data_IF_366673050291
#
_entry.id   IF_366673050291
#
_cell.length_a   1.000
_cell.length_b   1.000
_cell.length_c   1.000
_cell.angle_alpha   90.00
_cell.angle_beta   90.00
_cell.angle_gamma   90.00
#
_symmetry.space_group_name_H-M   'P 1'
#
loop_
_entity.id
_entity.type
_entity.pdbx_description
1 polymer ?
#
# COMPACT_ATOMS: atom_id res chain seq x y z
N UNK A 1 -68.62 30.26 9.39
CA UNK A 1 -68.97 30.75 10.53
C UNK A 1 -67.86 31.33 10.58
N UNK A 2 -67.32 32.71 11.37
CA UNK A 2 -66.54 33.66 11.99
C UNK A 2 -64.97 33.52 11.97
N UNK A 3 -64.40 34.43 10.96
CA UNK A 3 -63.17 35.04 11.50
C UNK A 3 -62.98 35.28 12.75
N UNK A 4 -61.42 35.19 12.99
CA UNK A 4 -61.14 36.17 14.10
C UNK A 4 -59.82 35.70 14.47
N UNK A 5 -58.70 36.63 14.05
CA UNK A 5 -57.02 36.90 14.82
C UNK A 5 -57.29 38.16 16.37
N UNK A 6 -56.78 37.85 16.86
CA UNK A 6 -55.69 39.03 17.33
C UNK A 6 -54.19 38.45 18.28
N UNK A 7 -53.17 39.60 17.30
CA UNK A 7 -51.97 39.37 18.09
C UNK A 7 -52.52 40.70 19.12
N UNK A 8 -51.58 41.19 20.24
CA UNK A 8 -50.14 41.17 20.84
C UNK A 8 -50.00 41.21 22.18
N UNK A 9 -48.28 40.99 22.49
CA UNK A 9 -48.20 41.24 23.56
C UNK A 9 -47.93 40.15 25.06
N UNK A 10 -47.04 40.18 25.89
CA UNK A 10 -46.12 41.43 26.33
C UNK A 10 -44.67 40.59 27.05
N UNK A 11 -43.86 41.10 27.19
CA UNK A 11 -42.12 40.87 27.56
C UNK A 11 -42.61 40.44 29.36
N UNK A 12 -41.47 40.13 29.83
CA UNK A 12 -41.27 39.89 31.38
C UNK A 12 -39.79 39.20 31.66
N UNK A 13 -38.81 40.04 31.55
CA UNK A 13 -37.29 40.37 31.93
C UNK A 13 -37.53 40.29 33.60
N UNK A 14 -37.09 38.99 33.92
CA UNK A 14 -36.54 38.96 35.33
C UNK A 14 -35.12 38.39 35.82
N UNK A 15 -34.44 39.53 36.33
CA UNK A 15 -32.72 39.06 36.87
C UNK A 15 -32.76 38.92 37.92
N UNK A 16 -32.07 37.73 38.16
CA UNK A 16 -32.20 37.11 39.48
C UNK A 16 -30.92 36.40 39.31
N UNK A 17 -29.60 37.28 40.13
CA UNK A 17 -28.21 36.57 40.05
C UNK A 17 -28.09 36.18 41.60
N UNK A 18 -27.60 35.03 41.42
CA UNK A 18 -26.37 34.71 42.40
C UNK A 18 -25.62 33.40 41.54
N UNK A 19 -24.39 33.59 42.24
CA UNK A 19 -23.49 33.01 42.05
C UNK A 19 -23.29 31.58 41.82
N UNK A 20 -22.65 30.49 41.55
CA UNK A 20 -22.11 29.59 41.90
C UNK A 20 -21.30 28.91 40.48
N UNK A 21 -19.88 28.98 40.89
CA UNK A 21 -18.84 28.04 40.11
C UNK A 21 -19.36 26.39 39.62
N UNK A 22 -18.38 26.06 38.36
CA UNK A 22 -17.97 25.26 38.26
C UNK A 22 -18.40 24.67 36.80
N UNK A 23 -16.97 24.55 36.05
CA UNK A 23 -16.53 23.65 35.15
C UNK A 23 -17.76 23.22 33.46
N UNK A 24 -17.02 23.30 32.94
CA UNK A 24 -17.54 22.10 31.68
C UNK A 24 -18.18 22.91 30.54
N UNK A 25 -17.72 23.43 29.78
CA UNK A 25 -17.66 23.58 28.02
C UNK A 25 -17.84 24.19 27.45
N UNK A 26 -15.70 23.93 27.58
CA UNK A 26 -15.29 24.35 25.95
C UNK A 26 -16.37 23.83 24.68
N UNK A 27 -17.21 24.12 24.53
CA UNK A 27 -17.48 23.69 22.97
C UNK A 27 -16.56 23.19 22.25
N UNK A 28 -16.04 21.57 22.59
CA UNK A 28 -15.53 21.35 20.59
C UNK A 28 -16.25 22.05 19.44
N UNK A 29 -15.79 22.83 19.29
CA UNK A 29 -15.27 23.64 17.92
C UNK A 29 -14.93 22.28 17.02
N UNK A 30 -16.60 21.88 16.62
CA UNK A 30 -16.03 21.13 15.68
C UNK A 30 -15.98 21.42 14.25
N UNK A 31 -14.06 21.77 13.88
CA UNK A 31 -13.38 22.15 13.32
C UNK A 31 -13.83 21.67 12.09
N UNK A 32 -14.74 21.02 11.09
CA UNK A 32 -14.60 21.12 9.68
C UNK A 32 -13.04 21.37 9.44
N UNK A 33 -11.77 20.76 9.28
CA UNK A 33 -10.56 21.54 8.96
C UNK A 33 -9.74 20.70 8.69
N UNK A 34 -9.33 20.57 7.25
CA UNK A 34 -7.63 20.28 7.13
C UNK A 34 -7.59 18.04 6.91
N UNK A 35 -7.22 18.15 5.43
CA UNK A 35 -6.69 16.62 5.77
C UNK A 35 -6.14 16.08 6.54
N UNK A 36 -6.17 15.62 7.99
CA UNK A 36 -4.68 15.20 8.83
C UNK A 36 -3.61 15.11 8.14
N UNK A 37 -1.97 14.85 8.96
CA UNK A 37 -1.15 14.57 8.51
C UNK A 37 -1.07 13.29 8.06
N UNK A 38 -0.53 12.59 7.23
CA UNK A 38 0.27 11.04 6.94
C UNK A 38 2.01 11.10 7.23
N UNK A 39 2.00 10.01 7.62
CA UNK A 39 3.45 9.64 7.31
C UNK A 39 3.36 8.63 6.10
N UNK A 40 4.37 8.05 5.51
CA UNK A 40 4.60 7.16 4.92
C UNK A 40 6.18 6.37 5.61
N UNK A 41 5.74 5.27 5.55
CA UNK A 41 7.09 4.71 6.89
C UNK A 41 8.14 3.88 5.64
N UNK A 42 7.23 3.41 4.60
CA UNK A 42 8.32 2.51 4.26
C UNK A 42 7.56 2.26 2.52
N UNK A 43 8.39 2.21 1.73
CA UNK A 43 7.81 1.33 0.55
C UNK A 43 8.24 -0.24 -0.11
N UNK A 44 7.63 -0.59 -0.31
CA UNK A 44 7.78 -2.58 -0.20
C UNK A 44 7.67 -2.91 -1.58
N UNK A 45 8.26 -3.73 -2.08
CA UNK A 45 7.96 -4.96 -3.35
C UNK A 45 7.84 -6.05 -2.81
N UNK A 46 8.38 -6.31 -1.49
CA UNK A 46 8.26 -7.45 -1.24
C UNK A 46 6.51 -7.73 -0.39
N UNK A 47 5.74 -8.81 -0.56
CA UNK A 47 4.97 -8.48 0.23
C UNK A 47 5.04 -9.10 1.75
N UNK A 48 6.15 -10.08 2.10
CA UNK A 48 6.27 -10.48 3.26
C UNK A 48 6.87 -9.27 3.96
N UNK A 49 7.70 -8.67 3.42
CA UNK A 49 8.49 -8.02 4.23
C UNK A 49 7.50 -6.38 4.65
N UNK A 50 6.54 -6.48 3.61
CA UNK A 50 5.72 -5.46 4.23
C UNK A 50 4.30 -5.73 5.57
N UNK A 51 4.07 -7.61 4.74
CA UNK A 51 3.13 -7.90 6.40
C UNK A 51 4.22 -7.92 7.36
N UNK A 52 5.36 -8.10 7.90
CA UNK A 52 6.28 -8.44 8.87
C UNK A 52 6.36 -6.78 9.79
N UNK A 53 6.60 -5.77 8.74
CA UNK A 53 6.84 -4.49 9.29
C UNK A 53 5.02 -3.72 9.73
N UNK A 54 4.15 -4.26 8.68
CA UNK A 54 2.84 -4.04 9.30
C UNK A 54 2.46 -4.70 10.64
N UNK A 55 2.67 -5.91 11.09
CA UNK A 55 2.75 -6.55 12.44
C UNK A 55 3.32 -5.53 12.93
N UNK A 56 4.71 -5.37 12.82
CA UNK A 56 5.47 -4.68 13.55
C UNK A 56 4.97 -3.21 14.56
N UNK A 57 4.33 -2.93 13.54
CA UNK A 57 3.42 -1.23 13.90
C UNK A 57 2.16 -1.84 14.73
N UNK A 58 1.24 -2.79 14.09
CA UNK A 58 0.23 -2.96 15.13
C UNK A 58 0.74 -3.18 16.50
N UNK A 59 1.40 -4.05 16.42
CA UNK A 59 1.91 -4.76 17.61
C UNK A 59 2.12 -3.62 18.80
N UNK A 60 2.90 -2.25 18.02
CA UNK A 60 3.39 -1.46 19.03
C UNK A 60 1.72 -0.32 18.65
N UNK A 61 1.03 -0.48 18.42
CA UNK A 61 -0.23 0.13 18.96
C UNK A 61 -0.55 1.23 17.59
N UNK A 62 -0.15 1.03 16.22
CA UNK A 62 -0.36 1.69 15.02
C UNK A 62 -1.24 1.13 14.56
N UNK A 63 -2.14 1.88 13.71
CA UNK A 63 -3.13 1.64 12.89
C UNK A 63 -2.62 1.98 11.45
N UNK A 64 -1.80 1.52 10.73
CA UNK A 64 -1.17 0.94 9.67
C UNK A 64 -1.89 1.02 8.31
N UNK A 65 -1.90 2.07 7.32
CA UNK A 65 -2.90 1.72 5.99
C UNK A 65 -1.60 1.30 5.07
N UNK A 66 -2.32 0.16 3.90
CA UNK A 66 -1.38 -0.03 2.40
C UNK A 66 -2.09 0.36 1.42
N UNK A 67 -1.35 1.36 0.53
CA UNK A 67 -1.93 1.85 -0.67
C UNK A 67 -0.96 1.13 -1.69
N UNK A 68 -1.26 1.23 -2.71
CA UNK A 68 -0.93 1.33 -4.08
C UNK A 68 0.51 2.31 -4.26
N UNK A 69 1.60 1.88 -4.29
CA UNK A 69 2.99 2.68 -4.81
C UNK A 69 3.47 2.60 -5.46
N UNK A 70 4.40 3.76 -6.40
CA UNK A 70 4.86 4.00 -7.64
C UNK A 70 5.78 2.47 -7.99
N UNK A 71 5.41 1.93 -9.24
CA UNK A 71 6.03 1.47 -10.29
C UNK A 71 8.10 1.39 -10.04
N UNK A 72 8.66 0.30 -9.82
CA UNK A 72 9.63 0.76 -9.33
C UNK A 72 11.05 -0.30 -10.10
N UNK A 73 11.94 0.05 -10.68
CA UNK A 73 12.94 -0.75 -11.39
C UNK A 73 13.35 -1.51 -10.37
N UNK A 74 13.16 -2.86 -10.56
CA UNK A 74 14.34 -3.85 -9.66
C UNK A 74 15.15 -4.98 -10.65
N UNK A 75 16.47 -5.54 -9.98
CA UNK A 75 16.67 -6.51 -10.67
C UNK A 75 15.85 -7.47 -10.27
N UNK A 76 15.81 -8.88 -11.04
CA UNK A 76 15.20 -9.68 -10.88
C UNK A 76 15.64 -10.67 -11.88
N UNK A 77 16.07 -11.61 -11.06
CA UNK A 77 16.43 -13.25 -11.85
C UNK A 77 14.92 -14.27 -12.50
N UNK A 78 15.63 -13.98 -13.89
CA UNK A 78 13.97 -14.60 -14.61
C UNK A 78 14.77 -15.64 -15.42
N UNK A 79 13.20 -16.74 -15.23
CA UNK A 79 14.01 -18.40 -16.02
C UNK A 79 13.47 -18.34 -17.71
N UNK A 80 14.52 -17.96 -18.70
CA UNK A 80 14.17 -18.13 -19.63
C UNK A 80 13.83 -19.70 -20.21
N UNK A 81 12.72 -20.24 -20.96
CA UNK A 81 12.88 -21.17 -21.39
C UNK A 81 12.90 -21.79 -22.79
N UNK A 82 12.88 -20.28 -23.75
CA UNK A 82 13.53 -20.11 -24.97
C UNK A 82 12.92 -18.92 -25.78
N UNK A 83 13.45 -18.17 -26.79
CA UNK A 83 12.98 -17.58 -27.92
C UNK A 83 12.08 -18.20 -28.78
N UNK A 84 11.19 -17.41 -29.64
CA UNK A 84 10.20 -17.49 -30.76
C UNK A 84 10.25 -16.44 -31.56
N UNK A 85 10.24 -16.81 -33.10
CA UNK A 85 9.81 -15.74 -34.07
C UNK A 85 8.10 -15.24 -33.99
N UNK A 86 7.30 -16.40 -33.71
CA UNK A 86 5.74 -16.64 -33.74
C UNK A 86 5.31 -16.42 -32.57
N UNK A 87 4.63 -15.65 -32.72
CA UNK A 87 3.88 -15.57 -31.25
C UNK A 87 2.43 -16.68 -31.11
N UNK A 88 2.10 -17.38 -31.99
CA UNK A 88 1.39 -18.57 -32.13
C UNK A 88 2.29 -19.92 -31.47
N UNK A 89 3.21 -20.01 -31.96
CA UNK A 89 4.20 -21.31 -31.10
C UNK A 89 4.66 -21.05 -29.54
N UNK A 90 5.05 -19.40 -29.48
CA UNK A 90 5.04 -18.57 -28.67
C UNK A 90 4.21 -19.11 -27.22
N UNK A 91 2.76 -18.97 -27.83
CA UNK A 91 1.79 -19.08 -27.30
C UNK A 91 1.57 -20.57 -26.66
N UNK A 92 1.62 -21.39 -27.75
CA UNK A 92 1.55 -22.70 -26.91
C UNK A 92 2.48 -23.38 -26.31
N UNK A 93 3.88 -23.21 -26.62
CA UNK A 93 4.96 -23.14 -25.89
C UNK A 93 4.28 -22.82 -23.77
N UNK A 94 3.91 -21.52 -23.97
CA UNK A 94 3.82 -20.88 -22.76
C UNK A 94 2.49 -22.32 -22.40
N UNK A 95 1.75 -22.46 -22.65
CA UNK A 95 0.33 -22.95 -22.14
C UNK A 95 1.10 -24.36 -21.42
N UNK A 96 2.59 -25.36 -22.55
CA UNK A 96 2.17 -26.31 -21.67
C UNK A 96 3.34 -25.60 -20.40
N UNK A 97 3.86 -25.06 -20.66
CA UNK A 97 5.17 -24.65 -18.86
C UNK A 97 3.70 -23.91 -18.31
N UNK A 98 2.97 -23.52 -18.57
CA UNK A 98 1.92 -23.05 -17.16
C UNK A 98 1.65 -24.18 -16.47
N UNK A 99 1.97 -25.29 -17.07
CA UNK A 99 1.59 -26.76 -16.76
C UNK A 99 2.47 -26.96 -15.55
N UNK A 100 3.47 -26.45 -15.48
CA UNK A 100 4.58 -26.90 -14.70
C UNK A 100 4.68 -26.04 -13.68
N UNK A 101 4.61 -24.13 -14.22
CA UNK A 101 4.71 -23.38 -13.72
C UNK A 101 3.94 -21.82 -13.54
N UNK A 102 2.98 -22.00 -12.93
CA UNK A 102 1.82 -20.74 -12.96
C UNK A 102 2.19 -19.54 -13.32
N UNK A 103 3.65 -19.07 -12.58
CA UNK A 103 4.39 -17.69 -13.00
C UNK A 103 5.18 -17.19 -14.67
N UNK A 104 4.61 -18.38 -15.38
CA UNK A 104 4.82 -18.58 -16.71
C UNK A 104 4.31 -17.32 -17.72
N UNK A 105 5.20 -16.52 -18.64
CA UNK A 105 4.64 -15.06 -19.26
C UNK A 105 5.38 -15.17 -20.52
N UNK A 106 4.71 -14.35 -21.26
CA UNK A 106 5.56 -14.10 -22.62
C UNK A 106 6.12 -12.76 -22.65
N UNK A 107 7.51 -12.44 -23.57
CA UNK A 107 7.44 -11.00 -23.45
C UNK A 107 8.17 -10.40 -24.95
N UNK A 108 7.61 -9.74 -26.14
CA UNK A 108 7.84 -9.33 -26.96
C UNK A 108 8.76 -7.96 -27.10
N UNK A 109 10.07 -8.66 -27.63
CA UNK A 109 11.08 -8.26 -27.17
C UNK A 109 11.92 -7.99 -28.79
N UNK A 110 12.28 -7.05 -29.50
CA UNK A 110 13.05 -7.17 -30.65
C UNK A 110 12.27 -8.40 -31.82
N UNK A 111 11.07 -8.18 -32.16
CA UNK A 111 10.25 -8.93 -32.90
C UNK A 111 10.75 -10.59 -32.89
N UNK A 112 10.87 -11.10 -31.45
CA UNK A 112 11.23 -12.03 -31.04
C UNK A 112 10.11 -11.89 -29.64
N UNK A 113 9.46 -13.31 -29.43
CA UNK A 113 8.74 -13.40 -28.19
C UNK A 113 9.71 -14.54 -27.12
N UNK A 114 9.87 -13.94 -26.16
CA UNK A 114 10.65 -14.95 -25.34
C UNK A 114 9.91 -15.43 -23.84
N UNK A 115 9.86 -16.64 -24.01
CA UNK A 115 9.17 -17.71 -23.03
C UNK A 115 10.08 -17.68 -21.79
N UNK A 116 9.29 -16.91 -20.76
CA UNK A 116 9.95 -17.20 -19.21
C UNK A 116 8.92 -17.93 -18.44
N UNK A 117 9.77 -18.96 -17.60
CA UNK A 117 8.90 -19.87 -16.69
C UNK A 117 8.33 -18.94 -15.21
N UNK A 118 9.33 -18.06 -15.42
CA UNK A 118 9.06 -17.21 -14.04
C UNK A 118 10.31 -15.83 -13.86
N UNK A 119 9.66 -14.92 -12.60
CA UNK A 119 10.37 -13.47 -12.31
C UNK A 119 10.20 -13.89 -11.03
N UNK A 120 11.91 -13.98 -10.12
CA UNK A 120 12.00 -14.37 -8.65
C UNK A 120 13.06 -13.00 -8.17
N UNK A 121 12.84 -12.64 -6.93
CA UNK A 121 13.37 -12.02 -6.47
C UNK A 121 15.25 -12.05 -6.00
N UNK A 122 15.04 -13.68 -5.31
CA UNK A 122 16.07 -14.25 -4.42
C UNK A 122 16.45 -15.34 -5.63
N UNK A 123 17.76 -15.41 -5.98
CA UNK A 123 18.38 -16.09 -6.85
C UNK A 123 18.26 -17.67 -6.43
N UNK A 124 18.50 -17.95 -4.87
CA UNK A 124 18.44 -19.58 -4.73
C UNK A 124 16.54 -19.92 -5.03
N UNK A 125 15.80 -18.77 -4.92
CA UNK A 125 14.21 -19.51 -5.27
C UNK A 125 14.61 -19.40 -6.40
N UNK A 126 15.25 -19.05 -7.57
CA UNK A 126 15.11 -19.21 -9.15
C UNK A 126 15.85 -20.47 -9.18
N UNK A 127 17.38 -20.79 -8.81
CA UNK A 127 18.29 -22.06 -8.80
C UNK A 127 17.06 -23.17 -8.67
N UNK A 128 16.37 -23.26 -6.99
CA UNK A 128 15.13 -24.22 -6.81
C UNK A 128 14.19 -24.51 -8.29
N UNK A 129 13.63 -23.06 -8.29
CA UNK A 129 12.32 -23.86 -9.80
C UNK A 129 13.19 -24.29 -10.80
N UNK A 130 14.18 -23.32 -11.32
CA UNK A 130 15.10 -23.96 -12.37
C UNK A 130 15.33 -25.38 -12.03
N UNK A 131 15.94 -26.22 -11.66
CA UNK A 131 15.78 -27.65 -11.36
C UNK A 131 14.58 -28.24 -10.94
N UNK A 132 13.51 -27.82 -10.71
CA UNK A 132 12.08 -28.38 -10.54
C UNK A 132 11.95 -28.27 -12.20
N UNK A 133 12.32 -27.52 -12.81
CA UNK A 133 11.59 -27.48 -14.31
C UNK A 133 12.11 -27.87 -14.61
N UNK A 134 13.80 -28.94 -15.15
CA UNK A 134 14.32 -29.73 -15.23
C UNK A 134 13.91 -31.06 -14.99
N UNK A 135 13.35 -31.24 -14.10
CA UNK A 135 12.40 -32.41 -13.59
C UNK A 135 10.89 -32.13 -14.56
N UNK A 136 10.75 -31.74 -14.78
CA UNK A 136 9.68 -31.71 -15.82
C UNK A 136 10.28 -31.61 -17.50
N UNK A 137 11.41 -31.46 -17.66
CA UNK A 137 12.19 -31.73 -19.10
C UNK A 137 12.10 -30.55 -19.77
N UNK A 138 11.60 -28.85 -18.78
CA UNK A 138 12.22 -28.26 -19.18
C UNK A 138 13.84 -27.17 -19.48
N UNK A 139 14.33 -26.89 -20.10
CA UNK A 139 16.03 -26.25 -19.94
C UNK A 139 16.05 -24.99 -19.50
N UNK A 140 15.73 -24.50 -18.45
CA UNK A 140 15.47 -22.95 -18.29
C UNK A 140 17.36 -22.27 -17.89
N UNK A 141 17.00 -21.21 -18.44
CA UNK A 141 18.34 -20.60 -18.27
C UNK A 141 18.21 -19.28 -17.44
N UNK A 142 18.90 -19.39 -16.49
CA UNK A 142 18.70 -18.07 -15.41
C UNK A 142 19.60 -16.81 -16.21
N UNK A 143 18.69 -15.51 -16.47
CA UNK A 143 18.90 -13.92 -16.77
C UNK A 143 18.69 -13.44 -16.19
N UNK A 144 19.41 -12.43 -15.68
CA UNK A 144 19.47 -10.98 -15.07
C UNK A 144 18.57 -10.16 -15.57
N UNK A 145 17.53 -9.33 -15.02
CA UNK A 145 16.64 -8.05 -15.84
C UNK A 145 16.06 -7.58 -14.88
N UNK A 146 16.71 -5.92 -15.16
CA UNK A 146 15.52 -4.83 -14.55
C UNK A 146 14.41 -4.47 -15.16
N UNK A 147 13.54 -4.79 -14.02
CA UNK A 147 12.08 -5.08 -14.32
C UNK A 147 11.13 -4.16 -13.53
N UNK A 148 10.29 -3.53 -13.92
CA UNK A 148 9.05 -2.05 -13.30
C UNK A 148 7.97 -2.96 -12.51
N UNK A 149 8.45 -3.34 -11.40
CA UNK A 149 7.69 -3.84 -10.78
C UNK A 149 6.83 -2.62 -9.62
N UNK A 150 5.94 -3.61 -9.47
CA UNK A 150 4.76 -2.68 -8.58
C UNK A 150 5.26 -2.92 -6.98
N UNK A 151 4.30 -2.09 -6.24
CA UNK A 151 5.15 -1.44 -5.08
C UNK A 151 3.91 -1.11 -4.06
N UNK A 152 3.69 -1.21 -2.66
CA UNK A 152 3.15 -1.10 -1.78
C UNK A 152 3.74 0.63 -1.45
N UNK A 153 3.10 1.48 -0.31
CA UNK A 153 3.77 1.90 0.48
C UNK A 153 2.91 1.63 1.87
N UNK A 154 3.46 1.43 2.66
CA UNK A 154 2.63 1.42 4.27
C UNK A 154 2.69 2.97 4.81
N UNK A 155 1.53 3.20 5.61
CA UNK A 155 1.21 4.60 5.72
C UNK A 155 0.57 4.99 7.47
N UNK A 156 0.54 5.75 7.88
CA UNK A 156 -0.05 6.20 9.08
C UNK A 156 -0.41 7.45 8.93
N UNK A 157 -2.04 7.33 8.74
CA UNK A 157 -2.53 9.02 8.57
C UNK A 157 -3.45 9.39 9.92
N UNK A 158 -4.41 10.24 9.89
CA UNK A 158 -5.35 10.99 10.25
C UNK A 158 -4.56 11.45 11.30
N UNK A 159 -3.41 11.95 11.10
CA UNK A 159 -2.61 12.61 12.45
C UNK A 159 -2.98 13.71 12.45
N UNK A 160 -3.02 14.92 13.71
CA UNK A 160 -3.90 16.00 13.97
C UNK A 160 -3.49 16.94 13.20
N UNK A 161 -1.80 17.15 13.85
CA UNK A 161 -1.41 18.29 13.91
C UNK A 161 -0.03 17.73 13.12
N UNK A 162 0.86 18.78 13.02
CA UNK A 162 2.42 18.85 12.59
C UNK A 162 3.16 18.10 13.47
N UNK A 163 2.97 18.42 14.95
CA UNK A 163 3.78 18.40 15.80
C UNK A 163 3.54 16.89 15.93
N UNK A 164 2.31 16.31 16.10
CA UNK A 164 1.95 15.29 16.60
C UNK A 164 2.47 14.43 15.59
N UNK A 165 2.16 14.69 14.42
CA UNK A 165 3.62 14.01 13.47
C UNK A 165 4.80 13.49 13.43
N UNK A 166 5.72 15.05 13.65
CA UNK A 166 6.91 15.20 14.39
C UNK A 166 6.86 13.69 15.56
N UNK A 167 6.50 14.01 16.68
CA UNK A 167 6.22 13.36 17.77
C UNK A 167 6.16 11.70 17.39
N UNK A 168 5.42 11.49 16.32
CA UNK A 168 5.07 9.96 15.75
C UNK A 168 5.93 9.40 14.99
N UNK A 169 6.54 10.36 14.22
CA UNK A 169 7.85 9.76 12.95
C UNK A 169 9.17 9.81 14.25
N UNK A 170 9.10 10.30 15.76
CA UNK A 170 10.03 9.91 16.57
C UNK A 170 9.89 8.75 17.05
N UNK A 171 9.13 8.66 17.46
CA UNK A 171 9.05 7.21 17.80
C UNK A 171 8.68 6.19 16.85
N UNK A 172 8.40 6.53 15.44
CA UNK A 172 8.79 5.31 14.76
C UNK A 172 10.59 4.91 14.26
N UNK A 173 10.99 6.29 14.68
CA UNK A 173 12.75 6.15 14.27
C UNK A 173 13.16 5.38 15.11
N UNK A 174 12.66 5.47 16.86
CA UNK A 174 13.35 4.42 17.51
C UNK A 174 13.32 3.00 17.58
N UNK A 175 12.13 2.33 16.47
CA UNK A 175 11.66 0.87 16.14
C UNK A 175 12.40 0.75 14.85
N UNK A 176 13.51 1.46 14.18
CA UNK A 176 14.27 1.48 13.10
C UNK A 176 13.45 1.80 11.38
N UNK A 177 12.00 2.97 11.60
CA UNK A 177 12.11 3.07 10.40
C UNK A 177 12.27 4.18 10.02
N UNK A 178 12.12 4.88 9.07
CA UNK A 178 12.41 6.26 8.14
C UNK A 178 11.23 6.87 7.64
N UNK A 179 10.29 7.83 8.81
CA UNK A 179 9.37 7.99 8.24
C UNK A 179 9.10 8.97 7.48
N UNK A 180 8.79 9.21 6.26
CA UNK A 180 8.52 10.68 5.90
C UNK A 180 7.16 11.56 5.40
N UNK A 181 6.74 12.45 5.32
CA UNK A 181 5.22 12.78 5.00
C UNK A 181 5.11 12.64 4.32
N UNK A 182 3.55 11.99 3.78
CA UNK A 182 2.99 12.00 2.47
C UNK A 182 2.33 13.46 1.74
N UNK A 183 3.00 13.18 0.77
CA UNK A 183 2.61 14.86 -0.31
C UNK A 183 0.96 14.79 -0.51
#
# INVERSE_FOLDING_TARGET
MSTVQPKPATAGQGHGMTDTVAEGSEKTLSQKGGKGFSLVIGTYVLQSTLKADTSRLEKAGFHPTVVSGPKMSRPMNRLVVGEFGSYTTARKELEKVKKASKGAFLLQENGTFTLFAGSYFRKERAVEEQERLRTHGFVPILKQADVPVGSWKLMIGGIPTREAAQKEAARLRTMGFKPYPAP
#
